data_IF_994341158187
#
_entry.id   IF_994341158187
#
_cell.length_a   1.000
_cell.length_b   1.000
_cell.length_c   1.000
_cell.angle_alpha   90.00
_cell.angle_beta   90.00
_cell.angle_gamma   90.00
#
_symmetry.space_group_name_H-M   'P 1'
#
loop_
_entity.id
_entity.type
_entity.pdbx_description
1 polymer ?
#
# COMPACT_ATOMS: atom_id res chain seq x y z
N UNK A 1 -61.11 34.65 -44.78
CA UNK A 1 -61.99 34.33 -43.63
C UNK A 1 -62.33 32.60 -44.21
N UNK A 2 -61.42 31.64 -43.80
CA UNK A 2 -61.93 30.38 -44.04
C UNK A 2 -61.15 29.49 -42.56
N UNK A 3 -61.53 28.49 -42.49
CA UNK A 3 -61.11 27.06 -41.35
C UNK A 3 -60.41 27.74 -40.59
N UNK A 4 -60.57 27.60 -39.41
CA UNK A 4 -61.71 26.51 -38.41
C UNK A 4 -60.20 25.12 -38.57
N UNK A 5 -60.22 24.99 -37.13
CA UNK A 5 -59.73 23.56 -36.89
C UNK A 5 -59.57 23.39 -35.50
N UNK A 6 -60.43 23.11 -34.48
CA UNK A 6 -59.45 22.42 -32.96
C UNK A 6 -59.08 21.27 -32.88
N UNK A 7 -58.44 20.61 -32.52
CA UNK A 7 -58.96 19.81 -31.42
C UNK A 7 -57.25 19.69 -30.26
N UNK A 8 -57.83 18.99 -29.18
CA UNK A 8 -56.84 18.79 -28.50
C UNK A 8 -56.32 17.73 -28.03
N UNK A 9 -54.80 17.52 -27.16
CA UNK A 9 -54.49 16.23 -26.88
C UNK A 9 -52.81 16.79 -25.91
N UNK A 10 -52.94 16.49 -24.81
CA UNK A 10 -52.33 16.09 -23.98
C UNK A 10 -51.65 15.14 -23.89
N UNK A 11 -50.17 14.88 -24.58
CA UNK A 11 -49.55 13.62 -24.20
C UNK A 11 -47.86 13.46 -24.25
N UNK A 12 -47.93 12.78 -22.60
CA UNK A 12 -46.76 12.52 -22.03
C UNK A 12 -46.18 11.05 -22.69
N UNK A 13 -44.87 11.09 -23.16
CA UNK A 13 -44.43 9.91 -24.07
C UNK A 13 -42.42 10.75 -23.30
N UNK A 14 -41.90 10.09 -22.10
CA UNK A 14 -41.01 9.04 -22.12
C UNK A 14 -39.91 9.37 -23.11
N UNK A 15 -38.72 9.78 -22.61
CA UNK A 15 -37.44 8.96 -22.27
C UNK A 15 -36.65 8.97 -23.65
N UNK A 16 -35.39 9.58 -24.02
CA UNK A 16 -33.96 9.15 -24.15
C UNK A 16 -33.20 10.17 -23.66
N UNK A 17 -32.32 9.14 -22.82
CA UNK A 17 -31.21 9.14 -22.36
C UNK A 17 -30.18 8.87 -23.28
N UNK A 18 -29.36 9.41 -24.02
CA UNK A 18 -27.76 9.23 -24.42
C UNK A 18 -26.98 10.51 -24.21
N UNK A 19 -25.38 9.95 -23.88
CA UNK A 19 -24.49 11.06 -24.38
C UNK A 19 -23.72 11.86 -23.97
N UNK A 20 -22.48 11.39 -22.78
CA UNK A 20 -21.60 11.89 -22.72
C UNK A 20 -21.08 13.10 -23.81
N UNK A 21 -20.16 14.33 -23.02
CA UNK A 21 -18.86 14.62 -23.71
C UNK A 21 -18.84 16.03 -23.12
N UNK A 22 -18.48 16.89 -22.24
CA UNK A 22 -17.16 18.08 -22.20
C UNK A 22 -16.15 17.80 -20.91
N UNK A 23 -15.14 16.99 -21.88
CA UNK A 23 -13.93 17.49 -21.26
C UNK A 23 -13.60 18.55 -21.39
N UNK A 24 -12.02 19.16 -20.85
CA UNK A 24 -11.71 20.57 -21.14
C UNK A 24 -12.32 21.66 -20.22
N UNK A 25 -11.51 22.50 -19.14
CA UNK A 25 -10.35 22.70 -19.24
C UNK A 25 -9.43 22.90 -17.87
N UNK A 26 -8.12 22.36 -17.87
CA UNK A 26 -6.96 22.48 -17.16
C UNK A 26 -7.16 24.14 -16.51
N UNK A 27 -7.46 24.48 -15.04
CA UNK A 27 -6.64 25.29 -14.77
C UNK A 27 -5.48 24.98 -13.74
N UNK A 28 -4.44 24.65 -14.06
CA UNK A 28 -3.14 24.57 -13.56
C UNK A 28 -3.06 26.13 -12.29
N UNK A 29 -3.18 26.02 -11.50
CA UNK A 29 -2.56 27.41 -10.40
C UNK A 29 -0.90 26.99 -10.57
N UNK A 30 -0.08 27.82 -11.18
CA UNK A 30 1.47 27.40 -11.07
C UNK A 30 1.77 28.04 -9.99
N UNK A 31 1.52 27.58 -8.72
CA UNK A 31 2.62 28.11 -7.53
C UNK A 31 4.27 28.17 -8.00
N UNK A 32 4.70 29.04 -7.73
CA UNK A 32 6.37 29.21 -8.54
C UNK A 32 6.92 28.69 -6.71
N UNK A 33 7.43 27.17 -6.89
CA UNK A 33 7.99 26.45 -6.23
C UNK A 33 9.50 26.49 -6.47
N UNK A 34 10.79 27.47 -6.56
CA UNK A 34 11.80 27.22 -6.30
C UNK A 34 12.32 26.03 -5.35
N UNK A 35 12.46 24.84 -5.26
CA UNK A 35 13.03 23.58 -4.74
C UNK A 35 14.13 23.11 -5.98
N UNK A 36 15.66 23.20 -5.43
CA UNK A 36 16.71 22.46 -5.47
C UNK A 36 16.52 20.98 -5.56
N UNK A 37 17.63 20.58 -6.39
CA UNK A 37 17.11 19.12 -6.93
C UNK A 37 17.29 17.71 -6.40
N UNK A 38 16.08 17.44 -5.68
CA UNK A 38 16.00 15.85 -5.22
C UNK A 38 15.12 15.18 -5.18
N UNK A 39 14.96 14.38 -6.37
CA UNK A 39 13.99 13.55 -6.81
C UNK A 39 13.80 12.68 -5.25
N UNK A 40 13.37 12.92 -4.80
CA UNK A 40 13.31 12.05 -2.84
C UNK A 40 12.41 10.97 -3.05
N UNK A 41 13.96 10.06 -3.51
CA UNK A 41 13.04 8.40 -4.39
C UNK A 41 12.92 7.65 -2.25
N UNK A 42 12.61 8.15 -1.52
CA UNK A 42 12.57 7.80 -0.27
C UNK A 42 11.53 6.70 0.50
N UNK A 43 10.14 7.23 0.09
CA UNK A 43 9.20 6.40 0.45
C UNK A 43 9.59 4.99 0.40
N UNK A 44 10.26 4.41 -0.39
CA UNK A 44 10.53 3.02 -0.55
C UNK A 44 11.51 2.77 0.17
N UNK A 45 12.83 3.25 0.08
CA UNK A 45 13.86 3.18 0.60
C UNK A 45 13.67 3.34 2.27
N UNK A 46 12.76 4.32 2.68
CA UNK A 46 12.70 4.45 3.83
C UNK A 46 11.68 3.29 4.81
N UNK A 47 10.82 2.79 3.84
CA UNK A 47 10.33 1.96 4.08
C UNK A 47 10.76 0.43 4.44
N UNK A 48 12.27 -0.05 3.70
CA UNK A 48 13.25 -0.93 3.53
C UNK A 48 14.18 -0.61 4.28
N UNK A 49 14.41 0.44 4.73
CA UNK A 49 15.36 0.56 5.88
C UNK A 49 14.45 1.01 7.39
N UNK A 50 13.57 0.84 7.52
CA UNK A 50 12.87 0.77 8.79
C UNK A 50 12.37 -1.17 8.87
N UNK A 51 12.09 -1.78 7.75
CA UNK A 51 12.36 -2.90 7.31
C UNK A 51 13.49 -3.95 8.20
N UNK A 52 14.53 -3.37 7.64
CA UNK A 52 15.72 -4.11 7.93
C UNK A 52 15.82 -3.50 9.39
N UNK A 53 15.84 -2.61 9.87
CA UNK A 53 16.37 -2.02 11.35
C UNK A 53 15.35 -2.57 12.51
N UNK A 54 14.02 -2.88 11.91
CA UNK A 54 12.94 -3.78 12.85
C UNK A 54 13.38 -5.15 12.94
N UNK A 55 13.90 -5.97 11.52
CA UNK A 55 14.44 -6.87 11.70
C UNK A 55 15.61 -7.24 12.86
N UNK A 56 17.01 -6.48 12.52
CA UNK A 56 17.88 -6.28 13.49
C UNK A 56 17.57 -6.01 15.20
N UNK A 57 16.70 -5.23 14.99
CA UNK A 57 15.71 -5.03 16.77
C UNK A 57 15.09 -6.50 16.99
N UNK A 58 14.51 -7.28 16.51
CA UNK A 58 13.85 -8.18 16.44
C UNK A 58 14.86 -9.66 17.05
N UNK A 59 16.55 -9.46 16.14
CA UNK A 59 17.05 -10.51 16.41
C UNK A 59 18.02 -9.81 17.87
N UNK A 60 18.24 -8.78 18.27
CA UNK A 60 18.64 -8.37 19.21
C UNK A 60 17.48 -8.78 20.73
N UNK A 61 16.42 -8.25 20.07
CA UNK A 61 15.53 -8.63 21.61
C UNK A 61 15.58 -10.46 22.05
N UNK A 62 15.15 -10.99 20.41
CA UNK A 62 15.34 -12.42 20.72
C UNK A 62 16.66 -13.29 21.10
N UNK A 63 17.40 -12.79 20.84
CA UNK A 63 18.98 -13.09 21.58
C UNK A 63 19.00 -13.36 23.00
N UNK A 64 18.62 -12.09 23.77
CA UNK A 64 18.25 -11.18 25.10
C UNK A 64 17.34 -12.40 25.93
N UNK A 65 15.96 -12.09 25.01
CA UNK A 65 14.97 -12.78 26.19
C UNK A 65 15.02 -15.00 25.68
N UNK A 66 15.63 -14.88 25.10
CA UNK A 66 15.13 -16.20 24.33
C UNK A 66 16.26 -17.11 24.32
N UNK A 67 17.66 -16.54 24.75
CA UNK A 67 19.22 -16.95 24.41
C UNK A 67 19.17 -17.91 23.14
N UNK A 68 18.41 -17.54 22.12
CA UNK A 68 18.00 -18.19 20.72
C UNK A 68 19.28 -16.88 19.71
N UNK A 69 20.12 -18.20 19.06
CA UNK A 69 20.76 -17.48 17.84
C UNK A 69 19.98 -16.02 17.07
N UNK A 70 20.85 -15.16 16.97
CA UNK A 70 20.65 -13.76 16.27
C UNK A 70 19.60 -14.09 15.18
N UNK A 71 20.43 -15.27 14.75
CA UNK A 71 19.68 -15.56 12.99
C UNK A 71 18.54 -16.50 13.46
N UNK A 72 17.80 -17.05 14.01
CA UNK A 72 16.69 -17.91 14.27
C UNK A 72 15.71 -16.80 15.38
N UNK A 73 15.73 -16.11 16.09
CA UNK A 73 14.96 -14.96 16.00
C UNK A 73 14.88 -14.19 14.89
N UNK A 74 15.79 -13.79 13.95
CA UNK A 74 15.53 -13.06 13.17
C UNK A 74 14.55 -13.46 11.21
N UNK A 75 15.06 -14.89 11.30
CA UNK A 75 14.50 -15.66 10.64
C UNK A 75 13.13 -16.08 11.08
N UNK A 76 12.94 -16.05 12.20
CA UNK A 76 11.23 -16.08 12.67
C UNK A 76 10.62 -15.08 12.33
N UNK A 77 11.04 -13.46 13.03
CA UNK A 77 10.35 -12.63 12.41
C UNK A 77 10.27 -12.75 10.97
N UNK A 78 11.26 -12.91 10.10
CA UNK A 78 10.87 -12.41 8.81
C UNK A 78 10.00 -12.91 7.65
N UNK A 79 9.94 -14.69 8.66
CA UNK A 79 9.14 -15.22 7.49
C UNK A 79 7.97 -14.87 8.07
N UNK A 80 7.27 -14.64 9.74
CA UNK A 80 5.87 -14.28 9.98
C UNK A 80 5.91 -13.15 9.12
N UNK A 81 6.47 -11.87 8.92
CA UNK A 81 6.45 -10.72 8.83
C UNK A 81 5.95 -10.70 6.92
N UNK A 82 6.48 -11.63 5.95
CA UNK A 82 6.24 -11.93 4.63
C UNK A 82 5.44 -12.89 4.35
N UNK A 83 4.50 -12.98 5.39
CA UNK A 83 3.52 -13.69 5.18
C UNK A 83 3.56 -15.40 5.26
N UNK A 84 4.94 -16.11 5.13
CA UNK A 84 5.67 -17.55 4.44
C UNK A 84 5.11 -18.72 5.29
N UNK A 85 5.60 -17.91 6.64
CA UNK A 85 4.70 -18.59 8.58
C UNK A 85 4.78 -19.93 8.19
N UNK A 86 6.29 -20.32 8.27
CA UNK A 86 6.44 -21.93 7.92
C UNK A 86 6.47 -22.56 9.69
N UNK A 87 6.66 -21.74 10.48
CA UNK A 87 5.92 -22.24 12.08
C UNK A 87 7.48 -23.55 12.24
N UNK A 88 8.01 -23.51 11.76
CA UNK A 88 9.43 -24.24 12.19
C UNK A 88 10.11 -24.10 13.37
N UNK A 89 10.23 -22.97 13.33
CA UNK A 89 10.64 -22.28 14.83
C UNK A 89 9.91 -21.34 15.26
N UNK A 90 9.52 -21.79 16.44
CA UNK A 90 8.83 -21.34 17.57
C UNK A 90 8.97 -20.55 18.95
N UNK A 91 8.82 -19.66 19.21
CA UNK A 91 9.26 -19.02 20.46
C UNK A 91 9.13 -20.28 21.53
N UNK A 92 9.40 -20.45 22.63
CA UNK A 92 9.47 -21.26 23.92
C UNK A 92 9.82 -22.63 23.52
N UNK A 93 10.09 -23.48 22.54
CA UNK A 93 10.62 -24.73 22.46
C UNK A 93 11.76 -25.35 23.36
N UNK A 94 12.84 -24.02 23.20
CA UNK A 94 14.38 -24.97 23.96
C UNK A 94 14.08 -24.75 25.88
N UNK A 95 12.94 -23.56 26.22
CA UNK A 95 12.77 -23.28 27.64
C UNK A 95 11.46 -24.28 28.00
N UNK A 96 11.81 -25.64 28.64
CA UNK A 96 10.61 -26.54 29.03
C UNK A 96 11.32 -26.83 30.48
N UNK A 97 11.80 -25.35 31.54
CA UNK A 97 12.02 -25.38 32.63
C UNK A 97 12.14 -24.03 33.47
N UNK A 98 11.77 -23.02 32.80
CA UNK A 98 11.26 -21.92 33.54
C UNK A 98 10.40 -21.00 33.58
N UNK A 99 10.04 -20.31 34.58
CA UNK A 99 8.91 -19.53 34.90
C UNK A 99 8.61 -18.23 34.00
N UNK A 100 9.53 -18.13 32.53
CA UNK A 100 9.91 -16.57 32.23
C UNK A 100 9.12 -16.60 31.10
N UNK A 101 8.53 -18.23 30.40
CA UNK A 101 7.56 -18.25 29.21
C UNK A 101 6.87 -16.90 28.77
N UNK A 102 5.93 -17.09 29.74
CA UNK A 102 4.73 -15.69 29.58
C UNK A 102 5.07 -14.46 28.91
N UNK A 103 6.54 -13.58 29.43
CA UNK A 103 6.50 -12.52 29.17
C UNK A 103 6.80 -12.93 27.68
N UNK A 104 8.37 -13.51 27.57
CA UNK A 104 8.52 -13.64 26.00
C UNK A 104 7.30 -13.99 24.94
N UNK A 105 6.48 -14.80 25.31
CA UNK A 105 5.04 -14.79 24.38
C UNK A 105 4.65 -13.72 24.25
N UNK A 106 4.57 -12.81 25.32
CA UNK A 106 3.69 -11.79 25.22
C UNK A 106 4.40 -10.32 24.40
N UNK A 107 5.42 -10.28 24.60
CA UNK A 107 7.06 -9.46 23.54
C UNK A 107 6.37 -9.78 22.06
N UNK A 108 6.89 -11.41 22.32
CA UNK A 108 6.73 -11.86 20.61
C UNK A 108 5.37 -11.13 19.94
N UNK A 109 4.68 -11.56 20.46
CA UNK A 109 3.48 -11.05 19.75
C UNK A 109 3.18 -9.41 20.20
N UNK A 110 3.66 -8.69 20.46
CA UNK A 110 3.60 -6.90 20.83
C UNK A 110 4.29 -6.94 19.45
N UNK A 111 5.82 -7.39 19.51
CA UNK A 111 6.69 -7.08 18.86
C UNK A 111 5.80 -7.50 17.05
N UNK A 112 5.58 -8.61 16.57
CA UNK A 112 4.69 -9.17 15.52
C UNK A 112 3.67 -8.48 14.80
N UNK A 113 2.83 -7.72 15.83
CA UNK A 113 1.63 -7.26 15.97
C UNK A 113 2.11 -5.89 14.79
N UNK A 114 3.06 -5.06 16.03
CA UNK A 114 3.78 -3.97 15.12
C UNK A 114 4.23 -4.10 14.06
N UNK A 115 5.42 -5.02 13.74
CA UNK A 115 6.01 -5.44 12.41
C UNK A 115 4.56 -5.54 11.68
N UNK A 116 3.68 -6.03 11.68
CA UNK A 116 2.68 -6.51 10.70
C UNK A 116 2.03 -5.09 10.77
N UNK A 117 1.92 -3.57 11.12
CA UNK A 117 1.04 -2.80 11.21
C UNK A 117 2.18 -2.18 10.18
N UNK A 118 3.61 -2.01 10.68
CA UNK A 118 4.20 -1.27 9.44
C UNK A 118 4.64 -2.03 8.81
N UNK A 119 4.32 -3.15 7.78
CA UNK A 119 4.24 -4.06 6.95
C UNK A 119 2.54 -3.25 6.35
N UNK A 120 1.74 -3.31 6.76
CA UNK A 120 0.52 -2.34 6.18
C UNK A 120 0.69 -1.34 5.82
N UNK A 121 1.10 -0.32 6.63
CA UNK A 121 1.46 1.15 6.20
C UNK A 121 2.22 0.97 5.27
N UNK A 122 3.55 0.52 5.33
CA UNK A 122 4.52 0.24 4.18
C UNK A 122 4.10 -0.25 2.61
N UNK A 123 3.00 -0.90 2.62
CA UNK A 123 2.23 -1.23 1.70
C UNK A 123 1.02 -0.30 1.00
N UNK A 124 0.79 0.47 2.45
CA UNK A 124 -0.29 2.02 1.20
C UNK A 124 0.78 2.97 0.83
N UNK A 125 1.84 2.82 1.46
CA UNK A 125 2.98 3.95 0.70
C UNK A 125 3.52 3.78 -0.68
N UNK A 126 3.48 2.44 -0.66
CA UNK A 126 4.46 1.66 -1.96
C UNK A 126 3.35 1.83 -2.80
N UNK A 127 1.92 1.50 -2.90
CA UNK A 127 0.98 1.46 -3.60
C UNK A 127 0.88 2.98 -4.43
N UNK A 128 0.66 4.03 -3.51
CA UNK A 128 1.05 5.58 -3.53
C UNK A 128 2.02 5.49 -5.00
N UNK A 129 3.32 5.21 -4.48
CA UNK A 129 4.15 5.68 -5.82
C UNK A 129 4.25 4.98 -6.53
N UNK A 130 3.87 3.68 -6.53
CA UNK A 130 3.63 2.31 -7.45
C UNK A 130 2.20 3.20 -8.74
N UNK A 131 1.34 3.46 -7.97
CA UNK A 131 0.44 3.80 -8.49
C UNK A 131 0.91 5.45 -9.44
N UNK A 132 1.64 6.20 -8.67
CA UNK A 132 1.97 7.23 -9.34
C UNK A 132 3.19 6.92 -10.75
N UNK A 133 3.91 6.00 -10.66
CA UNK A 133 4.78 5.61 -11.67
C UNK A 133 4.25 5.24 -12.58
N UNK A 134 2.97 4.01 -12.44
CA UNK A 134 2.29 3.16 -13.54
C UNK A 134 1.25 4.54 -14.33
N UNK A 135 1.23 5.30 -13.72
CA UNK A 135 0.12 6.60 -14.28
C UNK A 135 1.39 7.11 -15.39
N UNK A 136 3.04 7.10 -15.36
CA UNK A 136 3.52 7.94 -16.05
C UNK A 136 3.70 6.97 -17.10
N UNK A 137 4.04 5.80 -16.40
CA UNK A 137 4.18 4.67 -17.71
C UNK A 137 3.36 4.10 -18.85
N UNK A 138 2.19 4.11 -17.88
CA UNK A 138 0.59 3.97 -18.80
C UNK A 138 0.75 5.43 -19.80
N UNK A 139 0.81 6.21 -19.83
CA UNK A 139 0.96 7.31 -20.36
C UNK A 139 1.52 7.29 -21.45
N UNK A 140 3.29 6.86 -21.17
CA UNK A 140 4.52 6.53 -22.27
C UNK A 140 4.54 5.61 -22.94
N UNK A 141 3.28 4.30 -22.86
CA UNK A 141 2.82 3.14 -23.41
C UNK A 141 1.89 3.65 -24.31
N UNK A 142 0.94 4.26 -23.56
CA UNK A 142 -0.07 4.97 -25.00
C UNK A 142 0.11 5.63 -25.81
N UNK A 143 1.36 6.73 -25.43
CA UNK A 143 2.06 7.32 -26.70
C UNK A 143 2.43 6.37 -27.67
N UNK A 144 3.54 5.02 -26.98
CA UNK A 144 4.37 4.47 -27.92
C UNK A 144 3.07 3.69 -28.81
N UNK A 145 1.93 2.98 -28.50
CA UNK A 145 1.59 2.39 -29.21
C UNK A 145 0.07 3.18 -30.08
N UNK A 146 0.03 4.27 -29.93
CA UNK A 146 -0.22 5.22 -30.79
C UNK A 146 0.59 5.60 -31.95
N UNK A 147 1.76 5.56 -31.67
CA UNK A 147 2.46 6.13 -32.55
C UNK A 147 3.52 4.82 -33.76
N UNK A 148 2.16 3.68 -33.81
CA UNK A 148 2.42 2.55 -34.07
C UNK A 148 1.12 2.14 -35.27
N UNK A 149 0.36 2.97 -35.21
CA UNK A 149 -0.82 2.63 -35.60
C UNK A 149 -1.08 3.97 -36.73
#
# INVERSE_FOLDING_TARGET
MAGRDDDNGGDGTVNEGDGNNEDDDDQSEQSDESYDPQHVTVPLTLCLAIMVGYIWGGAILFSIWEDWNMLDGSYFCFVSLSTIGFGDIVPGDEIYSGQGLDLSFIFCSMYLMLGMALIAMCFNLMQEEVIAKIRSLMRIVKYIFRCER
#
